data_IF_089503209642
#
_entry.id   IF_089503209642
#
_cell.length_a   1.000
_cell.length_b   1.000
_cell.length_c   1.000
_cell.angle_alpha   90.00
_cell.angle_beta   90.00
_cell.angle_gamma   90.00
#
_symmetry.space_group_name_H-M   'P 1'
#
loop_
_entity.id
_entity.type
_entity.pdbx_description
1 polymer ?
#
# COMPACT_ATOMS: atom_id res chain seq x y z
N UNK A 1 1.45 -4.70 34.49
CA UNK A 1 1.28 -4.96 33.04
C UNK A 1 2.90 -4.41 32.23
N UNK A 2 3.46 -5.15 31.75
CA UNK A 2 4.98 -4.66 30.79
C UNK A 2 4.54 -4.35 29.35
N UNK A 3 4.69 -3.08 29.30
CA UNK A 3 4.63 -2.20 28.02
C UNK A 3 5.92 -2.50 27.06
N UNK A 4 5.68 -3.45 26.32
CA UNK A 4 6.66 -4.21 25.03
C UNK A 4 7.01 -2.92 24.14
N UNK A 5 7.56 -1.71 24.28
CA UNK A 5 7.67 -0.94 23.74
C UNK A 5 8.55 -0.87 22.18
N UNK A 6 7.92 -1.15 21.50
CA UNK A 6 9.07 -1.87 20.23
C UNK A 6 9.63 -0.99 19.81
N UNK A 7 10.67 -0.89 20.08
CA UNK A 7 11.72 0.38 19.27
C UNK A 7 11.36 0.30 17.82
N UNK A 8 10.87 0.80 16.81
CA UNK A 8 11.47 1.40 15.72
C UNK A 8 12.19 2.24 15.60
N UNK A 9 13.47 1.21 15.18
CA UNK A 9 14.95 2.17 14.75
C UNK A 9 14.74 2.65 13.47
N UNK A 10 14.44 4.00 13.88
CA UNK A 10 14.16 5.22 12.85
C UNK A 10 15.23 5.49 12.25
N UNK A 11 16.31 4.37 11.70
CA UNK A 11 18.03 4.39 11.49
C UNK A 11 18.00 6.55 11.42
N UNK A 12 19.52 6.55 11.43
CA UNK A 12 19.91 8.16 11.14
C UNK A 12 19.90 8.89 9.71
N UNK A 13 18.26 9.53 9.71
CA UNK A 13 18.06 10.45 9.02
C UNK A 13 19.64 10.94 7.99
N UNK A 14 19.82 10.42 6.72
CA UNK A 14 20.61 10.83 6.06
C UNK A 14 20.11 12.01 4.76
N UNK A 15 20.03 13.15 4.43
CA UNK A 15 19.58 13.69 3.47
C UNK A 15 19.92 13.19 2.09
N UNK A 16 21.08 12.77 1.80
CA UNK A 16 21.86 12.35 0.86
C UNK A 16 21.83 11.19 0.61
N UNK A 17 20.50 10.09 1.14
CA UNK A 17 20.58 8.51 1.17
C UNK A 17 19.52 8.70 0.41
N UNK A 18 19.31 7.99 -0.98
CA UNK A 18 18.30 8.03 -2.12
C UNK A 18 17.40 7.14 -1.46
N UNK A 19 15.99 7.48 -1.53
CA UNK A 19 14.85 6.73 -0.86
C UNK A 19 14.97 4.89 -1.42
N UNK A 20 15.22 4.07 -0.48
CA UNK A 20 14.34 2.81 -0.74
C UNK A 20 13.50 2.35 -1.17
N UNK A 21 13.67 1.24 -2.57
CA UNK A 21 12.46 1.57 -3.21
C UNK A 21 11.50 0.67 -2.35
N UNK A 22 10.30 0.78 -2.30
CA UNK A 22 9.10 0.39 -1.42
C UNK A 22 9.20 -1.12 -2.08
N UNK A 23 8.93 -1.98 -1.00
CA UNK A 23 8.82 -3.50 -1.15
C UNK A 23 7.97 -4.03 -1.88
N UNK A 24 7.96 -4.52 -3.08
CA UNK A 24 6.52 -4.64 -3.64
C UNK A 24 5.52 -5.99 -2.72
N UNK A 25 4.41 -5.25 -2.60
CA UNK A 25 3.38 -5.82 -1.78
C UNK A 25 2.64 -7.31 -2.49
N UNK A 26 3.01 -8.10 -1.60
CA UNK A 26 3.02 -9.69 -2.23
C UNK A 26 1.17 -10.15 -1.64
N UNK A 27 0.90 -9.02 -0.88
CA UNK A 27 -0.61 -9.36 0.01
C UNK A 27 -1.23 -7.80 -1.40
N UNK A 28 -2.38 -8.22 -0.40
CA UNK A 28 -3.35 -7.52 -0.82
C UNK A 28 -3.77 -6.26 0.11
N UNK A 29 -3.52 -4.84 0.01
CA UNK A 29 -3.71 -3.62 0.50
C UNK A 29 -4.93 -3.73 1.54
N UNK A 30 -5.94 -4.42 1.01
CA UNK A 30 -7.14 -4.32 1.10
C UNK A 30 -7.71 -5.09 2.32
N UNK A 31 -7.80 -6.31 1.81
CA UNK A 31 -7.57 -7.50 2.61
C UNK A 31 -6.51 -8.39 3.67
N UNK A 32 -5.55 -7.95 2.92
CA UNK A 32 -4.05 -8.79 3.33
C UNK A 32 -4.00 -10.02 2.82
N UNK A 33 -4.99 -10.67 1.95
CA UNK A 33 -4.53 -12.13 1.60
C UNK A 33 -3.48 -12.22 0.45
N UNK A 34 -2.74 -13.08 0.36
CA UNK A 34 -2.05 -13.31 -0.87
C UNK A 34 -2.37 -12.54 -2.51
N UNK A 35 -1.63 -12.07 -3.37
CA UNK A 35 -2.10 -12.03 -4.33
C UNK A 35 -1.81 -13.10 -5.26
N UNK A 36 -2.65 -14.08 -5.47
CA UNK A 36 -2.69 -15.44 -6.40
C UNK A 36 -2.90 -15.00 -7.88
N UNK A 37 -3.18 -15.92 -8.46
CA UNK A 37 -3.28 -15.97 -9.92
C UNK A 37 -4.60 -15.09 -10.13
N UNK A 38 -5.08 -14.28 -9.64
CA UNK A 38 -6.89 -13.84 -9.84
C UNK A 38 -6.05 -12.25 -10.42
N UNK A 39 -6.98 -11.79 -10.94
CA UNK A 39 -6.76 -10.22 -11.62
C UNK A 39 -6.72 -9.45 -10.26
N UNK A 40 -5.49 -8.41 -10.72
CA UNK A 40 -4.87 -7.64 -9.47
C UNK A 40 -4.79 -6.47 -10.25
N UNK A 41 -5.18 -5.02 -9.51
CA UNK A 41 -5.04 -3.75 -9.65
C UNK A 41 -3.73 -3.55 -9.03
N UNK A 42 -3.49 -2.42 -10.01
CA UNK A 42 -2.43 -1.39 -9.64
C UNK A 42 -2.30 -0.04 -9.73
N UNK A 43 -2.14 0.39 -8.63
CA UNK A 43 -2.18 1.76 -8.31
C UNK A 43 -0.96 2.87 -9.64
N UNK A 44 -1.47 3.89 -9.97
CA UNK A 44 -0.66 4.39 -10.90
C UNK A 44 0.30 5.13 -10.96
N UNK A 45 0.02 6.04 -9.04
CA UNK A 45 0.73 7.01 -8.56
C UNK A 45 2.08 6.11 -7.72
N UNK A 46 1.33 5.17 -6.86
CA UNK A 46 2.46 4.42 -5.76
C UNK A 46 2.58 3.24 -6.26
N UNK A 47 2.35 2.02 -7.27
CA UNK A 47 2.73 1.06 -7.15
C UNK A 47 2.16 0.25 -6.42
N UNK A 48 1.03 0.45 -5.69
CA UNK A 48 0.12 -0.34 -4.66
C UNK A 48 -0.80 -1.41 -5.35
N UNK A 49 -0.26 -2.45 -5.11
CA UNK A 49 -1.22 -3.60 -5.77
C UNK A 49 -2.30 -4.33 -4.56
N UNK A 50 -3.28 -4.42 -5.61
CA UNK A 50 -4.50 -5.53 -4.70
C UNK A 50 -4.72 -6.17 -5.87
N UNK A 51 -6.31 -7.14 -5.20
CA UNK A 51 -7.43 -7.50 -5.76
C UNK A 51 -8.07 -6.81 -6.33
N UNK A 52 -8.52 -6.86 -7.86
CA UNK A 52 -9.23 -6.28 -8.86
C UNK A 52 -10.34 -5.82 -7.95
N UNK A 53 -11.47 -7.14 -7.33
CA UNK A 53 -12.49 -6.86 -6.62
C UNK A 53 -12.44 -5.63 -5.12
N UNK A 54 -11.51 -5.96 -4.63
CA UNK A 54 -11.07 -5.63 -3.41
C UNK A 54 -10.94 -4.13 -3.82
N UNK A 55 -10.51 -3.45 -4.83
CA UNK A 55 -10.26 -2.18 -5.66
C UNK A 55 -11.32 -1.86 -5.81
N UNK A 56 -12.36 -2.31 -6.86
CA UNK A 56 -13.34 -2.01 -7.23
C UNK A 56 -14.32 -1.51 -5.64
N UNK A 57 -14.57 -2.68 -5.39
CA UNK A 57 -15.29 -2.22 -3.84
C UNK A 57 -14.69 -1.00 -2.80
N UNK A 58 -13.51 -0.72 -3.10
CA UNK A 58 -12.62 0.13 -2.56
C UNK A 58 -13.16 1.70 -3.20
N UNK A 59 -12.70 1.43 -4.67
CA UNK A 59 -13.51 2.68 -5.55
C UNK A 59 -14.66 3.65 -5.38
N UNK A 60 -15.56 2.56 -5.46
CA UNK A 60 -17.24 2.65 -4.86
C UNK A 60 -17.87 3.52 -3.77
N UNK A 61 -16.83 3.44 -2.65
CA UNK A 61 -16.94 4.38 -1.50
C UNK A 61 -15.85 5.48 -1.40
N UNK A 62 -14.94 5.29 -1.86
CA UNK A 62 -12.99 6.42 -1.74
C UNK A 62 -12.83 7.06 -2.93
N UNK A 63 -12.96 6.24 -3.98
CA UNK A 63 -12.08 6.56 -5.26
C UNK A 63 -11.04 6.97 -5.21
N UNK A 64 -10.10 6.59 -4.33
CA UNK A 64 -8.56 7.19 -3.87
C UNK A 64 -8.07 5.90 -3.57
N UNK A 65 -6.72 5.62 -3.71
CA UNK A 65 -5.84 4.77 -3.08
C UNK A 65 -5.91 4.80 -1.59
N UNK A 66 -5.90 3.37 -1.39
CA UNK A 66 -5.62 3.22 0.10
C UNK A 66 -4.48 3.59 0.42
N UNK A 67 -3.01 3.48 -0.11
CA UNK A 67 -1.92 4.18 0.72
C UNK A 67 -1.60 5.50 0.65
N UNK A 68 -1.49 6.23 -0.93
CA UNK A 68 -1.09 7.62 -1.32
C UNK A 68 -1.90 8.52 -0.92
N UNK A 69 -3.36 7.91 -0.56
CA UNK A 69 -4.37 8.72 -0.99
C UNK A 69 -4.87 9.67 -1.97
N UNK A 70 -4.06 9.11 -3.14
CA UNK A 70 -4.32 9.97 -4.82
C UNK A 70 -5.51 9.25 -5.16
N UNK A 71 -6.32 10.13 -6.05
CA UNK A 71 -7.75 9.86 -6.53
C UNK A 71 -7.02 8.60 -7.79
N UNK A 72 -8.01 7.76 -7.79
CA UNK A 72 -8.04 6.87 -8.85
C UNK A 72 -8.93 6.50 -9.94
N UNK A 73 -9.71 7.63 -10.50
CA UNK A 73 -10.51 7.61 -10.98
C UNK A 73 -9.86 9.19 -12.10
N UNK A 74 -9.90 9.01 -12.98
CA UNK A 74 -10.23 10.27 -13.45
C UNK A 74 -11.07 10.73 -14.37
N UNK A 75 -11.80 11.54 -13.63
CA UNK A 75 -13.04 12.03 -14.04
C UNK A 75 -12.83 13.12 -15.34
#
# INVERSE_FOLDING_TARGET
>A
MRLVIREVNAGFWNPFEEPKPRPKQENCVICGLEMGNEKTYSCPHCGAVGHMSCFDDWLVVKQTCPLCRRPLVEM
#
